data_IF_377702466885
#
_entry.id   IF_377702466885
#
_cell.length_a   1.000
_cell.length_b   1.000
_cell.length_c   1.000
_cell.angle_alpha   90.00
_cell.angle_beta   90.00
_cell.angle_gamma   90.00
#
_symmetry.space_group_name_H-M   'P 1'
#
loop_
_entity.id
_entity.type
_entity.pdbx_description
1 polymer ?
#
# COMPACT_ATOMS: atom_id res chain seq x y z
N UNK A 1 3.94 -17.98 10.02
CA UNK A 1 5.02 -16.63 9.65
C UNK A 1 4.63 -15.60 10.22
N UNK A 2 5.62 -15.20 11.13
CA UNK A 2 5.27 -14.12 11.90
C UNK A 2 5.70 -12.87 11.07
N UNK A 3 4.60 -12.37 10.73
CA UNK A 3 4.79 -10.61 9.78
C UNK A 3 4.71 -9.65 11.06
N UNK A 4 5.68 -9.51 11.68
CA UNK A 4 6.18 -7.99 12.68
C UNK A 4 5.44 -6.95 12.43
N UNK A 5 4.59 -6.26 13.12
CA UNK A 5 4.03 -4.86 12.92
C UNK A 5 5.53 -3.52 12.77
N UNK A 6 5.80 -2.97 11.82
CA UNK A 6 6.40 -1.71 11.51
C UNK A 6 5.84 -0.48 12.31
N UNK A 7 6.59 -0.60 13.34
CA UNK A 7 5.82 0.96 14.26
C UNK A 7 5.71 1.74 14.14
N UNK A 8 6.99 2.82 13.40
CA UNK A 8 7.14 3.58 12.45
C UNK A 8 5.98 3.58 11.10
N UNK A 9 5.49 2.71 10.59
CA UNK A 9 4.77 2.79 9.40
C UNK A 9 3.25 3.03 9.86
N UNK A 10 3.16 2.26 11.10
CA UNK A 10 1.60 2.19 12.09
C UNK A 10 1.30 3.91 12.99
N UNK A 11 2.48 4.64 12.86
CA UNK A 11 2.19 5.88 13.60
C UNK A 11 2.43 6.78 12.18
N UNK A 12 3.31 6.45 11.36
CA UNK A 12 3.05 7.55 10.09
C UNK A 12 1.55 7.59 9.88
N UNK A 13 0.69 6.38 9.36
CA UNK A 13 -0.65 5.92 8.93
C UNK A 13 -1.41 6.78 10.16
N UNK A 14 -1.34 6.32 11.16
CA UNK A 14 -2.29 6.99 12.45
C UNK A 14 -2.35 8.74 12.40
N UNK A 15 -1.00 9.06 11.81
CA UNK A 15 -1.32 10.25 11.40
C UNK A 15 -1.94 11.03 10.28
N UNK A 16 -1.50 10.31 9.17
CA UNK A 16 -2.16 10.63 7.90
C UNK A 16 -3.25 10.70 8.19
N UNK A 17 -4.11 9.66 8.18
CA UNK A 17 -5.30 9.62 8.82
C UNK A 17 -6.20 10.07 9.57
N UNK A 18 -5.32 11.59 10.44
CA UNK A 18 -6.26 12.48 10.82
C UNK A 18 -6.90 13.40 10.25
N UNK A 19 -6.51 13.45 8.55
CA UNK A 19 -6.38 14.57 8.12
C UNK A 19 -6.82 14.23 6.23
N UNK A 20 -6.51 13.29 6.38
CA UNK A 20 -6.57 12.19 4.48
C UNK A 20 -7.05 11.32 4.62
N UNK A 21 -7.53 10.22 3.52
CA UNK A 21 -7.94 8.70 3.31
C UNK A 21 -6.82 8.54 2.60
N UNK A 22 -6.94 7.36 3.57
CA UNK A 22 -5.23 6.74 3.55
C UNK A 22 -6.27 5.10 2.55
N UNK A 23 -5.41 4.81 1.78
CA UNK A 23 -5.31 3.61 0.42
C UNK A 23 -4.62 2.91 1.23
N UNK A 24 -4.59 1.39 1.68
CA UNK A 24 -3.35 0.84 1.79
C UNK A 24 -3.60 0.13 0.22
N UNK A 25 -2.76 0.11 -0.37
CA UNK A 25 -2.68 -0.36 -1.54
C UNK A 25 -1.29 -1.73 -1.68
N UNK A 26 -2.15 -3.17 -2.04
CA UNK A 26 -1.20 -4.49 -2.20
C UNK A 26 -1.09 -5.12 -2.82
N UNK A 27 0.25 -5.39 -3.57
CA UNK A 27 -0.03 -6.56 -4.79
C UNK A 27 -0.01 -8.01 -4.09
N UNK A 28 -0.38 -8.03 -2.83
CA UNK A 28 -1.00 -9.21 -2.47
C UNK A 28 -2.40 -9.78 -3.29
N UNK A 29 -2.68 -11.01 -3.65
CA UNK A 29 -3.61 -11.61 -4.32
C UNK A 29 -4.99 -11.01 -3.32
N UNK A 30 -6.42 -10.98 -3.98
CA UNK A 30 -7.27 -10.68 -3.02
C UNK A 30 -7.91 -11.59 -2.08
N UNK A 31 -7.88 -13.25 -2.31
CA UNK A 31 -7.70 -14.34 -1.48
C UNK A 31 -6.71 -14.23 0.18
N UNK A 32 -5.73 -13.08 0.28
CA UNK A 32 -5.52 -12.89 1.26
C UNK A 32 -6.09 -11.94 1.93
N UNK A 33 -7.61 -11.42 1.68
CA UNK A 33 -7.58 -10.20 2.10
C UNK A 33 -8.45 -10.36 3.69
N UNK A 34 -9.00 -11.48 4.20
CA UNK A 34 -9.02 -12.14 5.58
C UNK A 34 -8.34 -12.27 6.54
N UNK A 35 -7.11 -12.49 6.12
CA UNK A 35 -6.01 -12.75 6.92
C UNK A 35 -4.98 -11.40 6.76
N UNK A 36 -4.82 -10.54 5.86
CA UNK A 36 -4.72 -8.90 5.59
C UNK A 36 -5.56 -8.24 7.11
N UNK A 37 -6.84 -8.13 6.83
CA UNK A 37 -7.76 -7.43 7.31
C UNK A 37 -7.80 -7.84 8.88
N UNK A 38 -7.62 -9.52 9.61
CA UNK A 38 -7.17 -9.78 10.58
C UNK A 38 -5.99 -9.52 11.32
N UNK A 39 -4.80 -8.99 10.38
CA UNK A 39 -3.72 -8.64 11.33
C UNK A 39 -3.81 -7.28 11.20
N UNK A 40 -4.69 -6.27 10.58
CA UNK A 40 -4.49 -4.81 10.87
C UNK A 40 -5.31 -4.63 11.94
N UNK A 41 -6.42 -5.53 12.13
CA UNK A 41 -7.27 -5.01 13.26
C UNK A 41 -6.67 -6.02 14.72
N UNK A 42 -6.18 -6.76 14.24
CA UNK A 42 -5.01 -6.74 15.95
C UNK A 42 -4.10 -5.56 16.00
N UNK A 43 -3.25 -4.98 15.16
CA UNK A 43 -2.75 -4.45 15.61
C UNK A 43 -3.38 -2.79 15.79
N UNK A 44 -4.25 -2.22 15.45
CA UNK A 44 -5.20 -1.11 15.70
C UNK A 44 -4.73 -0.11 14.29
N UNK A 45 -4.69 -0.51 12.96
CA UNK A 45 -4.03 0.24 12.19
C UNK A 45 -5.33 0.49 11.12
N UNK A 46 -5.44 2.36 11.42
CA UNK A 46 -6.44 3.00 10.73
C UNK A 46 -6.33 3.18 9.29
N UNK A 47 -7.17 2.99 8.45
CA UNK A 47 -7.10 3.32 7.13
C UNK A 47 -9.02 3.72 6.55
N UNK A 48 -8.83 3.77 5.12
CA UNK A 48 -10.18 3.80 4.55
C UNK A 48 -10.47 3.14 3.52
N UNK A 49 -9.60 2.51 3.07
CA UNK A 49 -9.56 1.57 1.46
C UNK A 49 -8.52 0.80 1.58
N UNK A 50 -8.65 -0.77 1.11
CA UNK A 50 -7.60 -1.69 0.92
C UNK A 50 -7.94 -2.33 -0.28
N UNK A 51 -6.73 -2.01 -1.23
CA UNK A 51 -6.67 -2.18 -3.09
C UNK A 51 -5.81 -3.13 -3.02
N UNK A 52 -6.27 -4.31 -3.42
CA UNK A 52 -5.60 -5.82 -3.57
C UNK A 52 -5.67 -6.34 -5.09
N UNK A 53 -4.50 -6.57 -5.07
CA UNK A 53 -4.39 -7.56 -6.28
C UNK A 53 -5.49 -8.28 -6.94
N UNK A 54 -6.22 -8.15 -8.48
CA UNK A 54 -7.45 -9.21 -8.64
C UNK A 54 -6.50 -10.53 -8.90
N UNK A 55 -7.59 -11.89 -8.93
CA UNK A 55 -6.71 -12.99 -8.37
C UNK A 55 -6.20 -13.49 -10.17
N UNK A 56 -6.62 -13.19 -10.82
CA UNK A 56 -6.01 -13.55 -12.35
C UNK A 56 -5.02 -12.22 -12.41
N UNK A 57 -4.52 -11.62 -12.10
CA UNK A 57 -3.63 -10.92 -12.77
C UNK A 57 -1.91 -11.36 -11.92
N UNK A 58 -1.37 -11.50 -13.00
CA UNK A 58 0.14 -11.89 -12.77
C UNK A 58 0.94 -10.95 -13.48
N UNK A 59 0.52 -9.88 -13.45
CA UNK A 59 1.67 -8.57 -13.25
C UNK A 59 2.47 -8.28 -11.94
N UNK A 60 4.00 -8.18 -12.49
CA UNK A 60 4.52 -7.49 -11.56
C UNK A 60 3.79 -6.19 -10.30
N UNK A 61 4.98 -6.13 -9.10
CA UNK A 61 4.31 -5.02 -8.15
C UNK A 61 3.64 -3.85 -8.89
N UNK A 62 4.92 -3.32 -9.32
CA UNK A 62 5.01 -1.83 -10.07
C UNK A 62 3.35 -1.78 -11.05
N UNK A 63 3.46 -2.91 -11.87
CA UNK A 63 2.56 -2.94 -12.93
C UNK A 63 1.04 -3.00 -12.32
N UNK A 64 0.55 -4.14 -11.32
CA UNK A 64 -0.40 -4.10 -10.82
C UNK A 64 -1.20 -2.90 -9.96
N UNK A 65 -0.09 -2.19 -9.18
CA UNK A 65 -0.31 -0.96 -8.30
C UNK A 65 -0.37 0.06 -9.32
N UNK A 66 -0.02 0.10 -10.29
CA UNK A 66 -0.41 1.48 -11.60
C UNK A 66 -1.37 1.33 -11.74
N UNK A 67 -2.51 -0.04 -12.32
CA UNK A 67 -3.51 -0.31 -12.34
C UNK A 67 -4.30 0.25 -11.68
N UNK A 68 -4.10 0.11 -10.11
CA UNK A 68 -4.79 -0.22 -9.07
C UNK A 68 -4.78 1.58 -9.16
N UNK A 69 -3.89 2.60 -8.90
CA UNK A 69 -3.31 3.84 -8.98
C UNK A 69 -4.33 4.16 -10.06
N UNK A 70 -4.28 3.81 -11.30
CA UNK A 70 -5.15 4.22 -12.45
C UNK A 70 -6.28 4.56 -11.89
N UNK A 71 -7.21 3.11 -11.54
CA UNK A 71 -8.63 2.95 -10.85
C UNK A 71 -9.15 3.97 -9.79
N UNK A 72 -8.29 4.36 -8.96
CA UNK A 72 -8.29 5.06 -7.49
C UNK A 72 -8.59 6.67 -8.72
N UNK A 73 -7.78 6.66 -8.99
CA UNK A 73 -7.73 8.21 -9.58
C UNK A 73 -9.13 8.51 -10.80
N UNK A 74 -9.55 7.58 -11.36
CA UNK A 74 -10.93 7.25 -12.06
C UNK A 74 -12.08 7.58 -11.14
N UNK A 75 -12.03 6.50 -10.00
CA UNK A 75 -13.19 6.91 -8.77
C UNK A 75 -12.96 8.50 -8.10
N UNK A 76 -12.04 9.20 -8.78
CA UNK A 76 -11.88 10.77 -8.14
C UNK A 76 -11.23 11.22 -7.31
N UNK A 77 -9.90 10.06 -6.76
CA UNK A 77 -9.81 10.48 -6.14
C UNK A 77 -7.81 11.01 -6.71
N UNK A 78 -7.64 12.04 -5.64
CA UNK A 78 -5.71 12.53 -5.87
C UNK A 78 -5.03 12.38 -4.81
N UNK A 79 -4.32 11.21 -5.51
CA UNK A 79 -3.06 10.80 -4.59
C UNK A 79 -2.08 12.03 -4.27
N UNK A 80 -1.88 12.28 -3.06
CA UNK A 80 -0.52 13.72 -2.99
C UNK A 80 0.19 12.37 -2.57
N UNK A 81 0.73 11.74 -2.20
CA UNK A 81 2.08 10.39 -1.30
C UNK A 81 1.43 9.59 -1.59
N UNK A 82 2.30 8.84 -1.97
CA UNK A 82 2.83 7.35 -1.74
C UNK A 82 3.93 6.90 -1.20
N UNK A 83 3.66 5.83 0.16
CA UNK A 83 4.55 5.09 0.99
C UNK A 83 4.64 4.14 0.30
N UNK A 84 6.30 3.54 0.19
CA UNK A 84 6.57 2.14 -0.11
C UNK A 84 7.98 1.77 0.08
N UNK A 85 8.59 0.66 -0.02
CA UNK A 85 9.26 -0.08 0.70
C UNK A 85 10.08 -0.71 -0.59
N UNK A 86 9.41 -1.00 -1.93
CA UNK A 86 9.96 -2.00 -3.05
C UNK A 86 10.46 -0.42 -3.78
N UNK A 87 11.64 -0.56 -4.37
CA UNK A 87 12.70 0.08 -5.33
C UNK A 87 11.78 0.81 -6.19
N UNK A 88 11.14 -0.43 -7.17
CA UNK A 88 10.06 -0.52 -8.65
C UNK A 88 9.43 0.15 -8.24
N UNK A 89 8.59 -0.24 -7.10
CA UNK A 89 6.75 0.69 -6.90
C UNK A 89 7.37 2.42 -6.66
N UNK A 90 8.84 2.67 -6.36
CA UNK A 90 8.85 4.04 -6.09
C UNK A 90 9.40 4.79 -7.30
N UNK A 91 9.89 4.07 -8.29
CA UNK A 91 10.31 4.51 -9.73
C UNK A 91 8.84 4.57 -10.42
N UNK A 92 7.79 3.70 -10.21
CA UNK A 92 6.59 3.98 -10.94
C UNK A 92 5.98 5.04 -10.04
N UNK A 93 6.02 4.91 -8.81
CA UNK A 93 5.27 6.65 -8.66
C UNK A 93 5.24 7.96 -9.22
N UNK A 94 6.68 7.80 -8.70
CA UNK A 94 6.91 8.68 -9.11
C UNK A 94 7.04 8.84 -10.53
N UNK A 95 6.98 7.93 -11.32
CA UNK A 95 6.63 7.96 -13.21
C UNK A 95 5.34 8.58 -13.35
N UNK A 96 4.48 7.87 -12.23
CA UNK A 96 3.17 8.86 -12.24
C UNK A 96 2.33 9.88 -11.78
N UNK A 97 3.89 11.11 -11.47
CA UNK A 97 3.83 12.15 -10.74
C UNK A 97 3.13 11.68 -9.09
N UNK A 98 3.19 10.81 -8.84
CA UNK A 98 2.80 10.87 -7.37
C UNK A 98 4.52 11.16 -6.58
N UNK A 99 4.56 11.97 -5.56
CA UNK A 99 5.38 12.25 -4.59
C UNK A 99 5.68 11.08 -3.82
N UNK A 100 6.56 10.21 -3.24
CA UNK A 100 7.12 9.37 -2.64
C UNK A 100 7.86 9.13 -2.22
N UNK A 101 7.55 8.50 -0.82
CA UNK A 101 8.34 8.06 0.38
C UNK A 101 9.07 6.80 0.78
N UNK A 102 10.20 6.67 0.35
CA UNK A 102 10.99 5.11 0.83
C UNK A 102 10.96 5.26 2.32
N UNK A 103 10.21 4.02 2.61
CA UNK A 103 10.11 3.40 4.06
C UNK A 103 11.09 2.24 3.89
N UNK A 104 11.88 2.04 5.08
CA UNK A 104 12.71 0.62 5.00
C UNK A 104 12.32 0.04 5.62
N UNK A 105 11.83 -1.73 5.27
CA UNK A 105 11.07 -2.47 5.43
C UNK A 105 12.11 -4.01 5.82
N UNK A 106 13.35 -3.79 5.32
CA UNK A 106 14.16 -5.02 5.87
C UNK A 106 13.72 -6.60 5.34
N UNK A 107 12.90 -6.39 4.05
CA UNK A 107 12.58 -7.15 3.24
C UNK A 107 13.61 -7.50 2.14
N UNK A 108 14.27 -6.79 1.79
CA UNK A 108 15.51 -6.52 0.59
C UNK A 108 16.57 -6.01 1.41
N UNK A 109 17.13 -6.57 2.72
CA UNK A 109 18.43 -6.54 2.84
C UNK A 109 18.95 -8.24 3.17
N UNK A 110 18.01 -9.18 2.31
CA UNK A 110 18.95 -10.37 1.99
C UNK A 110 20.22 -10.31 0.95
#
# INVERSE_FOLDING_TARGET
MDDPPIPEAIRLVERLTEDHTVVLLTARPSGSADTTLEWLGRHGVNWDLLAMRNENDHGSSPEVKRAILSDLRSDGYEPILAVDDDPGNLVMYRSEGVPTVYVHSGYYDA
#
